data_IF_789408266237
#
_entry.id   IF_789408266237
#
_cell.length_a   1.000
_cell.length_b   1.000
_cell.length_c   1.000
_cell.angle_alpha   90.00
_cell.angle_beta   90.00
_cell.angle_gamma   90.00
#
_symmetry.space_group_name_H-M   'P 1'
#
loop_
_entity.id
_entity.type
_entity.pdbx_description
1 polymer ?
#
# COMPACT_ATOMS: atom_id res chain seq x y z
N UNK A 1 -13.00 -28.81 -4.76
CA UNK A 1 -14.30 -28.97 -5.33
C UNK A 1 -14.52 -30.68 -4.88
N UNK A 2 -13.20 -31.58 -4.69
CA UNK A 2 -13.72 -32.81 -4.10
C UNK A 2 -14.23 -33.07 -3.12
N UNK A 3 -14.16 -32.33 -2.17
CA UNK A 3 -14.80 -32.50 -0.73
C UNK A 3 -16.35 -31.62 -0.88
N UNK A 4 -16.75 -30.98 -2.34
CA UNK A 4 -18.25 -30.97 -2.30
C UNK A 4 -18.67 -31.82 -2.94
N UNK A 5 -17.83 -33.10 -3.74
CA UNK A 5 -18.44 -33.95 -4.46
C UNK A 5 -19.09 -33.21 -5.76
N UNK A 6 -18.21 -31.79 -6.28
CA UNK A 6 -18.39 -31.43 -7.90
C UNK A 6 -17.70 -32.01 -9.04
N UNK A 7 -18.47 -33.36 -9.11
CA UNK A 7 -18.32 -34.04 -9.80
C UNK A 7 -18.19 -33.54 -11.92
N UNK A 8 -18.99 -32.60 -12.29
CA UNK A 8 -18.94 -31.18 -13.19
C UNK A 8 -18.43 -30.39 -13.27
N UNK A 9 -17.32 -29.91 -12.06
CA UNK A 9 -16.30 -28.89 -12.01
C UNK A 9 -17.24 -27.37 -12.43
N UNK A 10 -19.10 -27.63 -11.71
CA UNK A 10 -18.94 -26.37 -11.58
C UNK A 10 -19.33 -25.15 -10.63
N UNK A 11 -18.81 -25.57 -9.54
CA UNK A 11 -18.26 -24.78 -8.75
C UNK A 11 -16.88 -24.15 -8.61
N UNK A 12 -16.14 -25.44 -9.39
CA UNK A 12 -14.95 -24.86 -9.44
C UNK A 12 -14.72 -23.41 -10.82
N UNK A 13 -15.09 -23.71 -12.07
CA UNK A 13 -15.66 -22.92 -13.02
C UNK A 13 -15.97 -21.51 -12.26
N UNK A 14 -17.71 -21.31 -11.48
CA UNK A 14 -17.79 -20.17 -10.61
C UNK A 14 -16.46 -19.74 -9.83
N UNK A 15 -15.80 -20.29 -9.02
CA UNK A 15 -15.06 -19.70 -8.63
C UNK A 15 -13.90 -19.13 -9.40
N UNK A 16 -13.77 -20.11 -10.44
CA UNK A 16 -12.24 -19.00 -11.41
C UNK A 16 -13.12 -18.21 -12.16
N UNK A 17 -14.27 -17.94 -12.04
CA UNK A 17 -14.53 -16.60 -12.72
C UNK A 17 -14.52 -15.71 -11.51
N UNK A 18 -14.56 -15.64 -10.39
CA UNK A 18 -15.10 -14.75 -9.03
C UNK A 18 -13.56 -14.74 -9.22
N UNK A 19 -12.78 -15.28 -8.80
CA UNK A 19 -11.06 -15.12 -8.95
C UNK A 19 -11.37 -13.83 -10.22
N UNK A 20 -11.14 -14.54 -11.61
CA UNK A 20 -10.57 -13.66 -12.33
C UNK A 20 -10.87 -12.04 -12.40
N UNK A 21 -12.54 -12.13 -11.99
CA UNK A 21 -12.78 -10.83 -12.18
C UNK A 21 -12.36 -10.17 -10.74
N UNK A 22 -12.04 -10.19 -9.78
CA UNK A 22 -11.38 -9.52 -8.40
C UNK A 22 -10.30 -9.40 -8.30
N UNK A 23 -9.49 -10.34 -8.77
CA UNK A 23 -7.63 -10.37 -9.18
C UNK A 23 -7.62 -9.46 -10.67
N UNK A 24 -7.69 -9.58 -11.17
CA UNK A 24 -7.45 -8.80 -12.49
C UNK A 24 -7.56 -7.01 -12.30
N UNK A 25 -8.74 -6.73 -11.64
CA UNK A 25 -8.16 -5.20 -11.05
C UNK A 25 -7.17 -5.01 -9.91
N UNK A 26 -7.25 -6.08 -8.73
CA UNK A 26 -5.89 -5.95 -8.02
C UNK A 26 -4.60 -6.29 -8.54
N UNK A 27 -4.48 -6.89 -9.36
CA UNK A 27 -3.21 -6.82 -9.84
C UNK A 27 -3.04 -5.64 -11.06
N UNK A 28 -4.03 -5.22 -11.78
CA UNK A 28 -3.99 -3.87 -12.38
C UNK A 28 -3.17 -2.60 -11.49
N UNK A 29 -3.73 -2.47 -10.31
CA UNK A 29 -3.40 -1.95 -9.27
C UNK A 29 -2.20 -1.80 -8.88
N UNK A 30 -1.42 -2.92 -8.87
CA UNK A 30 -0.01 -2.89 -8.51
C UNK A 30 0.61 -2.24 -9.62
N UNK A 31 0.16 -2.87 -10.89
CA UNK A 31 1.25 -2.18 -12.22
C UNK A 31 0.98 -0.18 -12.61
N UNK A 32 -0.65 -0.69 -12.34
CA UNK A 32 -1.02 1.08 -11.85
C UNK A 32 0.30 2.03 -11.09
N UNK A 33 0.61 1.56 -9.71
CA UNK A 33 1.42 2.50 -8.76
C UNK A 33 3.32 2.37 -9.57
N UNK A 34 3.70 0.95 -10.22
CA UNK A 34 4.85 1.14 -10.89
C UNK A 34 4.71 2.40 -11.97
N UNK A 35 3.48 2.56 -12.44
CA UNK A 35 3.24 3.96 -13.78
C UNK A 35 3.33 5.32 -12.92
N UNK A 36 3.04 5.10 -12.22
CA UNK A 36 2.73 6.51 -11.20
C UNK A 36 3.91 6.30 -10.64
N UNK A 37 4.75 6.05 -10.11
CA UNK A 37 6.15 5.96 -10.08
C UNK A 37 7.43 6.11 -10.68
N UNK A 38 7.34 5.72 -11.92
CA UNK A 38 8.54 6.03 -12.83
C UNK A 38 8.13 7.60 -13.58
N UNK A 39 6.86 7.82 -14.09
CA UNK A 39 5.89 9.11 -14.26
C UNK A 39 6.58 10.08 -13.43
N UNK A 40 6.42 10.03 -12.18
CA UNK A 40 6.76 11.14 -11.18
C UNK A 40 8.14 11.35 -11.06
N UNK A 41 9.03 10.25 -10.88
CA UNK A 41 10.58 10.55 -10.92
C UNK A 41 11.08 11.13 -11.92
N UNK A 42 10.67 10.16 -13.01
CA UNK A 42 11.59 10.67 -14.24
C UNK A 42 11.26 11.04 -15.07
N UNK A 43 9.95 11.16 -15.20
CA UNK A 43 9.21 11.76 -16.59
C UNK A 43 8.57 11.05 -17.41
N UNK A 44 9.25 9.35 -17.13
CA UNK A 44 8.54 8.39 -18.27
C UNK A 44 7.37 8.08 -18.47
N UNK A 45 6.85 8.16 -19.56
CA UNK A 45 5.44 7.85 -20.58
C UNK A 45 4.97 6.94 -19.10
N UNK A 46 3.71 7.19 -18.67
CA UNK A 46 2.93 6.26 -17.20
C UNK A 46 3.12 4.76 -18.19
N UNK A 47 2.17 4.87 -19.52
CA UNK A 47 1.82 3.50 -20.03
C UNK A 47 3.11 2.33 -20.12
N UNK A 48 4.17 3.14 -20.83
CA UNK A 48 5.12 2.33 -20.88
C UNK A 48 5.91 1.72 -19.63
N UNK A 49 6.32 2.40 -18.69
CA UNK A 49 6.79 2.40 -17.29
C UNK A 49 5.78 1.07 -16.90
N UNK A 50 4.56 1.30 -17.17
CA UNK A 50 3.19 0.24 -16.41
C UNK A 50 3.97 -1.10 -17.40
N UNK A 51 3.87 -0.65 -18.39
CA UNK A 51 4.07 -1.98 -19.42
C UNK A 51 5.53 -2.90 -18.93
N UNK A 52 6.40 -2.13 -19.11
CA UNK A 52 7.84 -2.72 -18.53
C UNK A 52 8.09 -3.38 -17.24
N UNK A 53 7.18 -2.71 -16.44
CA UNK A 53 6.88 -3.35 -14.90
C UNK A 53 6.42 -4.68 -14.73
N UNK A 54 5.22 -4.54 -15.98
CA UNK A 54 4.62 -5.66 -15.82
C UNK A 54 5.35 -7.08 -16.20
N UNK A 55 5.77 -6.86 -17.22
CA UNK A 55 7.15 -7.45 -18.24
C UNK A 55 8.40 -7.98 -17.15
N UNK A 56 8.42 -7.07 -16.55
CA UNK A 56 9.84 -7.72 -15.23
C UNK A 56 9.02 -8.39 -14.44
N UNK A 57 8.15 -8.20 -13.84
CA UNK A 57 7.38 -8.62 -12.68
C UNK A 57 6.92 -10.07 -13.03
N UNK A 58 6.06 -10.34 -14.16
CA UNK A 58 5.67 -11.89 -14.91
C UNK A 58 7.06 -12.77 -14.95
N UNK A 59 7.43 -12.03 -15.72
CA UNK A 59 9.30 -12.64 -15.75
C UNK A 59 9.89 -12.95 -14.44
N UNK A 60 9.96 -12.54 -13.60
CA UNK A 60 10.63 -13.04 -12.32
C UNK A 60 10.04 -13.97 -11.72
N UNK A 61 8.82 -13.64 -11.56
CA UNK A 61 7.53 -14.65 -10.85
C UNK A 61 7.36 -16.16 -11.40
N UNK A 62 7.31 -16.05 -12.91
CA UNK A 62 7.52 -17.55 -13.84
C UNK A 62 9.02 -18.11 -13.37
N UNK A 63 10.11 -17.35 -13.41
CA UNK A 63 11.21 -17.82 -13.23
C UNK A 63 11.20 -18.84 -11.90
N UNK A 64 10.79 -17.70 -10.76
CA UNK A 64 11.67 -18.01 -9.40
C UNK A 64 10.27 -18.58 -9.01
N UNK A 65 9.27 -19.12 -9.04
CA UNK A 65 8.28 -20.07 -8.72
C UNK A 65 7.88 -18.88 -7.07
N UNK A 66 7.05 -20.11 -6.50
CA UNK A 66 6.26 -19.93 -5.19
C UNK A 66 7.54 -19.37 -4.17
N UNK A 67 8.17 -20.16 -4.18
CA UNK A 67 9.73 -20.28 -3.19
C UNK A 67 10.42 -18.93 -3.31
N UNK A 68 10.97 -18.21 -4.24
CA UNK A 68 11.56 -17.22 -4.69
C UNK A 68 10.60 -15.71 -4.45
N UNK A 69 9.57 -15.85 -4.53
CA UNK A 69 8.13 -14.70 -4.28
C UNK A 69 8.59 -14.53 -2.92
N UNK A 70 8.11 -15.93 -2.31
CA UNK A 70 8.05 -15.98 -0.71
C UNK A 70 9.52 -15.28 -0.17
N UNK A 71 10.47 -15.54 -0.35
CA UNK A 71 11.73 -14.88 0.15
C UNK A 71 11.99 -13.77 -0.27
N UNK A 72 11.28 -13.04 -1.80
CA UNK A 72 11.97 -11.70 -2.14
C UNK A 72 10.45 -10.66 -1.57
N UNK A 73 9.91 -11.00 -0.88
CA UNK A 73 8.46 -10.78 -0.27
C UNK A 73 9.03 -10.18 1.32
N UNK A 74 9.89 -11.46 1.96
CA UNK A 74 10.10 -11.23 3.33
C UNK A 74 11.56 -10.15 3.16
N UNK A 75 12.17 -10.15 2.35
CA UNK A 75 13.53 -9.29 2.52
C UNK A 75 12.56 -7.86 2.09
N UNK A 76 11.76 -7.63 1.16
CA UNK A 76 11.03 -6.72 0.76
C UNK A 76 10.24 -6.10 2.16
N UNK A 77 9.79 -6.88 2.70
CA UNK A 77 8.79 -6.76 3.68
C UNK A 77 9.46 -5.74 4.88
N UNK A 78 10.86 -6.26 5.01
CA UNK A 78 11.85 -5.34 6.00
C UNK A 78 12.09 -4.01 5.38
N UNK A 79 12.70 -4.00 4.16
CA UNK A 79 12.90 -2.40 3.48
C UNK A 79 11.43 -1.72 3.30
N UNK A 80 10.85 -2.27 3.40
CA UNK A 80 9.37 -1.18 3.39
C UNK A 80 9.20 -1.05 4.72
N UNK A 81 9.22 -1.58 5.96
CA UNK A 81 8.93 -0.89 6.89
C UNK A 81 10.29 0.05 7.54
N UNK A 82 11.51 0.05 6.98
CA UNK A 82 12.63 1.13 7.25
C UNK A 82 12.20 2.24 6.43
N UNK A 83 11.95 1.80 5.46
CA UNK A 83 11.31 3.07 4.54
C UNK A 83 9.97 4.01 5.08
N UNK A 84 9.59 3.07 5.24
CA UNK A 84 7.98 3.70 6.60
C UNK A 84 8.34 4.56 7.27
N UNK A 85 9.13 3.89 8.47
CA UNK A 85 9.99 4.79 9.77
C UNK A 85 10.39 6.04 9.38
N UNK A 86 11.54 5.73 8.11
CA UNK A 86 12.33 6.78 7.77
C UNK A 86 11.53 8.09 7.51
N UNK A 87 10.43 7.90 6.35
CA UNK A 87 9.40 8.68 5.92
C UNK A 87 9.06 9.75 7.31
N UNK A 88 8.34 8.97 8.23
CA UNK A 88 8.08 9.43 9.81
C UNK A 88 8.70 10.48 9.82
N UNK A 89 9.80 10.10 10.55
CA UNK A 89 10.76 10.79 11.64
C UNK A 89 11.04 12.03 10.70
N UNK A 90 11.33 11.89 9.16
CA UNK A 90 11.49 12.89 8.07
C UNK A 90 10.90 14.07 7.98
N UNK A 91 9.05 13.44 7.76
CA UNK A 91 8.65 14.42 7.48
C UNK A 91 8.07 15.25 8.78
N UNK A 92 7.54 14.43 9.97
CA UNK A 92 7.44 14.80 11.13
C UNK A 92 8.63 16.22 11.67
N UNK A 93 10.00 15.82 11.45
CA UNK A 93 11.14 16.94 11.12
C UNK A 93 10.70 18.09 10.56
N UNK A 94 10.12 17.91 9.45
CA UNK A 94 9.87 18.54 7.92
C UNK A 94 8.76 19.61 8.11
N UNK A 95 7.37 19.14 8.80
CA UNK A 95 6.54 20.14 9.47
C UNK A 95 6.42 20.82 10.68
N UNK A 96 7.99 20.52 11.16
CA UNK A 96 7.72 21.59 12.50
C UNK A 96 7.70 20.78 13.93
N UNK A 97 7.52 19.70 13.67
CA UNK A 97 7.58 18.91 14.67
C UNK A 97 6.15 18.13 14.76
N UNK A 98 5.91 17.14 16.19
CA UNK A 98 5.06 16.42 16.53
C UNK A 98 3.86 16.74 16.31
N UNK A 99 3.81 18.02 17.64
CA UNK A 99 2.34 18.81 18.00
C UNK A 99 2.23 19.57 16.75
N UNK A 100 2.80 20.08 15.95
CA UNK A 100 2.70 21.13 14.16
C UNK A 100 1.40 19.69 13.69
N UNK A 101 1.75 18.98 13.46
CA UNK A 101 1.52 17.47 12.74
C UNK A 101 -0.09 17.39 13.03
N UNK A 102 0.28 17.53 14.70
CA UNK A 102 -0.95 16.83 15.44
C UNK A 102 -2.31 18.53 15.06
N UNK A 103 -1.60 19.10 15.66
CA UNK A 103 -2.82 20.74 15.17
C UNK A 103 -3.00 20.79 13.96
N UNK A 104 -1.99 20.84 12.95
CA UNK A 104 -2.47 20.71 11.32
C UNK A 104 -3.72 20.13 11.22
N UNK A 105 -3.64 18.52 11.77
CA UNK A 105 -4.75 17.37 11.79
C UNK A 105 -6.14 17.96 12.21
N UNK A 106 -6.18 18.50 13.47
CA UNK A 106 -6.76 18.69 14.30
C UNK A 106 -7.71 19.95 14.12
N UNK A 107 -7.38 20.80 12.88
CA UNK A 107 -7.38 22.31 12.24
C UNK A 107 -8.91 21.99 11.68
N UNK A 108 -8.31 20.49 10.71
CA UNK A 108 -9.29 20.09 9.92
C UNK A 108 -10.98 19.39 10.32
N UNK A 109 -12.04 20.35 10.43
CA UNK A 109 -13.21 19.68 10.52
C UNK A 109 -13.46 18.28 10.27
N UNK A 110 -13.83 17.78 11.19
CA UNK A 110 -14.20 16.17 11.25
C UNK A 110 -12.94 15.83 10.74
N UNK A 111 -11.98 15.66 10.26
CA UNK A 111 -10.77 14.66 9.67
C UNK A 111 -9.92 14.05 10.87
N UNK A 112 -10.32 14.01 11.95
CA UNK A 112 -9.87 13.28 13.35
C UNK A 112 -10.93 12.23 14.19
N UNK A 113 -12.22 12.30 13.32
CA UNK A 113 -13.25 11.97 13.73
C UNK A 113 -13.37 10.81 13.08
N UNK A 114 -13.76 9.45 13.65
CA UNK A 114 -13.84 8.16 12.76
C UNK A 114 -15.11 8.12 12.30
N UNK A 115 -16.19 8.83 12.38
CA UNK A 115 -17.49 9.08 12.05
C UNK A 115 -18.16 10.13 10.85
N UNK A 116 -16.88 11.18 10.77
CA UNK A 116 -16.76 11.80 9.40
C UNK A 116 -16.09 11.78 9.30
N UNK A 117 -15.80 12.74 7.60
CA UNK A 117 -14.91 12.66 6.97
C UNK A 117 -14.37 14.51 6.76
N UNK A 118 -13.52 14.64 6.12
CA UNK A 118 -13.41 15.93 5.39
C UNK A 118 -13.41 15.62 3.70
N UNK A 119 -14.12 16.60 3.44
CA UNK A 119 -14.22 17.53 1.77
C UNK A 119 -13.59 18.35 1.68
N UNK A 120 -12.53 18.23 1.10
CA UNK A 120 -11.08 18.55 0.51
C UNK A 120 -11.67 19.68 -0.55
N UNK A 121 -13.23 19.20 -1.29
CA UNK A 121 -13.49 20.62 -1.93
C UNK A 121 -14.22 21.26 -1.36
N UNK A 122 -14.83 21.08 -0.87
CA UNK A 122 -15.83 22.41 0.38
C UNK A 122 -15.00 23.02 1.71
N UNK A 123 -14.42 22.59 2.02
CA UNK A 123 -13.60 22.47 3.41
C UNK A 123 -13.83 22.38 4.31
N UNK A 124 -14.98 21.74 4.25
CA UNK A 124 -16.22 21.02 5.49
C UNK A 124 -16.28 19.72 5.79
N UNK A 125 -16.97 19.73 7.11
CA UNK A 125 -17.22 18.28 7.61
C UNK A 125 -17.87 17.30 6.48
N UNK A 126 -17.91 16.27 6.35
CA UNK A 126 -18.30 15.31 5.39
C UNK A 126 -18.94 14.19 6.14
N UNK A 127 -20.12 13.87 5.87
CA UNK A 127 -21.13 12.52 6.77
C UNK A 127 -20.41 11.60 5.89
N UNK A 128 -19.61 10.44 7.08
CA UNK A 128 -19.53 9.38 6.81
C UNK A 128 -20.40 8.27 7.31
N UNK A 129 -21.46 8.00 5.98
CA UNK A 129 -23.09 7.50 6.26
C UNK A 129 -22.56 6.15 6.86
N UNK A 130 -24.05 5.11 7.46
CA UNK A 130 -23.78 4.02 7.92
C UNK A 130 -23.24 2.92 6.75
N UNK A 131 -23.56 3.05 5.43
CA UNK A 131 -23.23 2.41 4.16
C UNK A 131 -22.03 2.39 3.98
N UNK A 132 -21.26 3.38 4.08
CA UNK A 132 -19.81 3.52 4.22
C UNK A 132 -18.99 2.54 4.84
N UNK A 133 -19.61 3.03 6.31
CA UNK A 133 -18.85 1.74 7.44
C UNK A 133 -18.76 0.45 6.85
N UNK A 134 -20.10 -0.08 7.08
CA UNK A 134 -20.38 -1.23 6.88
C UNK A 134 -19.60 -2.10 5.24
N UNK A 135 -19.70 -0.80 4.24
CA UNK A 135 -18.79 -1.11 3.14
C UNK A 135 -17.57 -1.22 3.44
N UNK A 136 -16.77 -0.20 4.26
CA UNK A 136 -15.25 -0.16 4.44
C UNK A 136 -15.05 -1.77 5.57
N UNK A 137 -15.80 -2.28 6.40
CA UNK A 137 -15.82 -2.97 7.71
C UNK A 137 -15.70 -4.40 6.61
N UNK A 138 -16.09 -4.23 5.33
CA UNK A 138 -16.41 -5.40 4.76
C UNK A 138 -15.51 -6.02 4.02
N UNK A 139 -14.59 -5.21 3.79
CA UNK A 139 -13.46 -5.25 3.50
C UNK A 139 -12.54 -6.11 3.84
N UNK A 140 -12.63 -6.33 5.51
CA UNK A 140 -12.03 -7.27 6.40
C UNK A 140 -12.59 -8.99 5.75
N UNK A 141 -13.86 -8.63 5.51
CA UNK A 141 -14.29 -10.46 4.85
C UNK A 141 -13.97 -10.93 3.59
N UNK A 142 -13.31 -10.25 2.70
CA UNK A 142 -12.58 -10.47 1.79
C UNK A 142 -12.01 -11.22 1.81
N UNK A 143 -10.61 -11.06 3.02
CA UNK A 143 -9.62 -11.65 3.20
C UNK A 143 -9.78 -12.50 3.33
N UNK A 144 -10.48 -13.29 3.66
CA UNK A 144 -10.76 -14.68 4.09
C UNK A 144 -11.24 -15.76 3.04
N UNK A 145 -11.62 -15.34 1.85
CA UNK A 145 -11.79 -15.45 0.57
C UNK A 145 -10.43 -15.15 -0.69
N UNK A 146 -9.45 -14.44 -0.08
CA UNK A 146 -8.25 -14.39 -1.29
C UNK A 146 -7.20 -15.57 -1.63
N UNK A 147 -7.38 -15.84 -2.39
CA UNK A 147 -6.07 -16.86 -3.12
C UNK A 147 -4.82 -17.30 -2.82
N UNK A 148 -4.09 -15.96 -2.57
CA UNK A 148 -2.87 -15.84 -2.18
C UNK A 148 -2.54 -16.02 -0.70
N UNK A 149 -3.62 -15.78 0.02
CA UNK A 149 -3.40 -15.61 1.45
C UNK A 149 -3.69 -17.44 1.34
N UNK A 150 -4.64 -17.84 1.14
CA UNK A 150 -4.85 -19.26 1.09
C UNK A 150 -3.57 -20.18 0.56
N UNK A 151 -2.84 -19.49 -0.33
CA UNK A 151 -2.20 -20.24 -0.36
C UNK A 151 -0.62 -20.54 0.51
N UNK A 152 -0.32 -19.03 1.19
CA UNK A 152 0.34 -19.26 1.95
C UNK A 152 0.41 -19.81 3.10
N UNK A 153 -1.00 -20.14 3.74
CA UNK A 153 -1.66 -20.69 4.90
C UNK A 153 -1.11 -21.96 4.19
N UNK A 154 -1.65 -22.62 3.23
CA UNK A 154 -1.48 -23.94 2.83
C UNK A 154 0.26 -24.44 2.77
N UNK A 155 1.15 -23.50 1.64
CA UNK A 155 2.39 -23.57 2.63
C UNK A 155 3.20 -23.72 3.38
N UNK A 156 2.83 -23.84 4.56
CA UNK A 156 3.36 -23.40 6.28
C UNK A 156 3.29 -24.92 6.29
N UNK A 157 4.79 -25.67 6.38
CA UNK A 157 5.56 -26.75 6.61
C UNK A 157 4.74 -27.67 8.23
N UNK A 158 4.34 -26.86 9.06
CA UNK A 158 3.94 -27.66 9.92
C UNK A 158 3.35 -26.78 10.37
N UNK A 159 1.41 -27.72 10.90
CA UNK A 159 0.11 -26.86 11.02
C UNK A 159 0.33 -26.07 12.46
N UNK A 160 1.46 -25.90 13.63
CA UNK A 160 1.53 -25.62 14.64
C UNK A 160 2.33 -24.04 14.64
N UNK A 161 3.20 -23.50 13.53
CA UNK A 161 3.71 -22.70 13.14
C UNK A 161 2.33 -21.42 12.54
N UNK A 162 0.75 -21.90 12.23
CA UNK A 162 0.27 -21.15 11.60
C UNK A 162 0.04 -20.21 12.40
N UNK A 163 -0.23 -20.47 13.99
CA UNK A 163 -0.62 -19.69 15.23
C UNK A 163 0.41 -18.40 14.71
N UNK A 164 1.73 -18.68 15.28
CA UNK A 164 2.48 -17.68 15.06
C UNK A 164 3.02 -16.71 13.54
N UNK A 165 2.96 -17.65 12.76
CA UNK A 165 2.42 -16.89 11.74
C UNK A 165 1.42 -15.57 11.70
N UNK A 166 0.64 -15.96 12.01
CA UNK A 166 -0.79 -15.47 12.02
C UNK A 166 -0.60 -13.97 12.96
N UNK A 167 0.02 -14.45 14.14
CA UNK A 167 0.69 -13.70 14.86
C UNK A 167 1.61 -12.27 14.39
N UNK A 168 2.08 -13.20 13.91
CA UNK A 168 3.48 -11.96 13.38
C UNK A 168 2.77 -11.05 12.02
N UNK A 169 2.49 -11.82 11.04
CA UNK A 169 1.45 -10.90 9.79
C UNK A 169 0.25 -9.98 10.57
N UNK A 170 -0.47 -10.22 11.73
CA UNK A 170 -1.36 -9.65 12.77
C UNK A 170 -0.33 -7.85 13.03
N UNK A 171 0.43 -7.90 13.58
CA UNK A 171 1.35 -7.37 14.29
C UNK A 171 1.41 -6.34 13.26
N UNK A 172 2.57 -7.05 12.07
CA UNK A 172 2.93 -6.01 10.92
C UNK A 172 2.03 -5.51 10.30
N UNK A 173 0.81 -5.99 10.06
CA UNK A 173 0.74 -5.14 9.17
C UNK A 173 -0.84 -4.27 9.99
N UNK A 174 -0.65 -4.41 11.31
CA UNK A 174 -1.58 -3.52 12.05
C UNK A 174 -0.52 -1.77 12.29
N UNK A 175 0.54 -2.15 12.49
CA UNK A 175 1.88 -1.47 12.60
C UNK A 175 1.58 -0.35 10.90
N UNK A 176 2.06 -1.05 10.49
CA UNK A 176 2.34 -0.53 8.71
C UNK A 176 0.91 0.10 8.33
N UNK A 177 -0.14 -0.38 8.64
CA UNK A 177 -1.49 0.25 7.89
C UNK A 177 -1.51 1.47 9.19
N UNK A 178 -1.38 1.66 10.83
CA UNK A 178 -1.32 2.99 11.18
C UNK A 178 -0.07 3.71 10.57
N UNK A 179 1.24 3.74 10.60
CA UNK A 179 2.29 4.16 10.20
C UNK A 179 1.74 4.90 8.58
N UNK A 180 1.38 4.20 7.49
CA UNK A 180 0.63 4.23 6.49
C UNK A 180 -0.03 5.43 6.28
N UNK A 181 -1.15 5.78 7.53
CA UNK A 181 -2.14 6.58 7.51
C UNK A 181 -1.53 8.00 8.31
N UNK A 182 -0.83 7.55 9.62
CA UNK A 182 -0.43 8.72 9.53
C UNK A 182 0.93 9.35 8.80
N UNK A 183 1.74 8.78 7.93
CA UNK A 183 2.33 9.24 6.91
C UNK A 183 1.38 10.63 6.00
N UNK A 184 0.34 10.08 5.73
CA UNK A 184 -0.84 11.34 4.98
C UNK A 184 -1.34 12.14 5.96
N UNK A 185 -1.39 11.99 7.34
CA UNK A 185 -1.02 13.23 7.73
C UNK A 185 0.09 13.75 8.00
N UNK A 186 0.70 13.31 8.25
CA UNK A 186 2.59 14.20 7.92
C UNK A 186 2.61 15.43 6.41
N UNK A 187 2.33 14.16 5.63
CA UNK A 187 2.52 14.62 4.08
C UNK A 187 1.25 15.99 4.22
N UNK A 188 0.07 16.08 4.54
CA UNK A 188 -0.70 16.95 4.64
C UNK A 188 -0.25 18.63 5.62
N UNK A 189 0.40 18.03 6.41
CA UNK A 189 1.32 19.03 7.14
C UNK A 189 2.57 19.41 6.57
N UNK A 190 3.51 18.63 6.00
CA UNK A 190 4.72 19.19 5.10
C UNK A 190 4.28 20.45 3.97
N UNK A 191 2.65 20.03 3.34
CA UNK A 191 2.50 20.68 2.60
C UNK A 191 1.77 22.31 2.91
N UNK A 192 1.10 21.93 3.68
CA UNK A 192 1.12 23.21 4.62
C UNK A 192 1.72 24.24 5.05
N UNK A 193 3.54 23.67 5.50
CA UNK A 193 4.58 24.59 5.36
C UNK A 193 5.11 24.48 4.51
N UNK A 194 4.72 24.62 3.43
CA UNK A 194 5.26 24.93 1.71
C UNK A 194 6.05 24.14 1.25
N UNK A 195 6.81 23.19 2.12
CA UNK A 195 7.78 22.18 1.09
C UNK A 195 7.33 21.30 0.45
N UNK A 196 6.52 20.39 0.02
CA UNK A 196 5.69 19.52 -1.15
C UNK A 196 4.79 20.64 -1.42
N UNK A 197 4.06 20.48 -2.64
CA UNK A 197 3.46 21.18 -3.44
C UNK A 197 1.67 20.46 -2.48
N UNK A 198 0.44 21.44 -3.30
CA UNK A 198 -0.32 20.76 -1.61
C UNK A 198 -0.95 19.54 -2.82
N UNK A 199 -1.64 18.57 -1.91
CA UNK A 199 -1.79 17.75 -2.89
C UNK A 199 -3.85 17.47 -2.74
N UNK A 200 -4.19 18.43 -4.28
CA UNK A 200 -5.29 18.69 -3.97
C UNK A 200 -6.26 17.61 -4.67
N UNK A 201 -5.82 16.31 -5.37
CA UNK A 201 -6.53 15.44 -5.75
C UNK A 201 -6.46 13.77 -5.16
N UNK A 202 -7.37 12.88 -5.38
CA UNK A 202 -6.71 11.74 -4.98
C UNK A 202 -5.81 11.57 -5.47
N UNK A 203 -5.06 11.33 -6.78
CA UNK A 203 -4.34 11.23 -7.43
C UNK A 203 -3.53 11.60 -7.36
N UNK A 204 -3.00 13.18 -6.48
CA UNK A 204 -2.26 13.46 -6.11
C UNK A 204 -1.46 12.95 -4.56
N UNK A 205 -2.55 12.85 -3.92
CA UNK A 205 -2.28 12.10 -2.73
C UNK A 205 -1.73 10.67 -2.91
N UNK A 206 -2.20 9.97 -3.78
CA UNK A 206 -0.98 8.89 -4.06
C UNK A 206 0.52 8.90 -4.24
N UNK A 207 0.86 10.16 -4.66
CA UNK A 207 2.30 10.59 -4.38
C UNK A 207 3.24 10.60 -3.26
N UNK A 208 1.96 11.15 -2.22
CA UNK A 208 2.63 11.88 -1.10
C UNK A 208 4.27 11.34 -0.68
N UNK A 209 4.50 9.65 -0.81
CA UNK A 209 5.54 9.08 -0.16
C UNK A 209 6.66 9.57 -1.18
N UNK A 210 6.31 9.41 -1.94
CA UNK A 210 6.92 9.98 -3.75
C UNK A 210 8.20 11.11 -3.22
N UNK A 211 6.70 12.16 -2.90
CA UNK A 211 7.14 13.75 -3.04
C UNK A 211 7.97 13.96 -1.70
N UNK A 212 7.63 13.56 -0.44
CA UNK A 212 8.85 12.99 0.64
C UNK A 212 10.06 12.52 0.68
N UNK A 213 10.08 11.72 -0.09
CA UNK A 213 11.52 11.09 -0.57
C UNK A 213 12.42 12.33 -1.28
N UNK A 214 11.57 12.78 -2.33
CA UNK A 214 12.12 13.78 -3.33
C UNK A 214 12.63 14.61 -2.30
N UNK A 215 11.96 15.25 -1.89
CA UNK A 215 12.72 16.22 -0.52
C UNK A 215 13.84 15.52 0.32
N UNK A 216 13.68 14.56 0.40
CA UNK A 216 14.34 13.99 1.55
C UNK A 216 16.15 14.00 0.82
N UNK A 217 15.51 13.78 -0.46
CA UNK A 217 16.68 13.41 -1.41
C UNK A 217 17.83 14.90 -1.46
N UNK A 218 16.77 16.12 -1.09
CA UNK A 218 17.80 17.35 -0.73
C UNK A 218 18.48 17.60 0.04
N UNK A 219 18.53 17.01 0.67
CA UNK A 219 19.21 17.65 2.37
C UNK A 219 20.13 16.70 2.13
N UNK A 220 21.10 16.27 1.65
CA UNK A 220 22.33 15.60 1.77
C UNK A 220 22.37 14.42 0.87
N UNK A 221 23.80 13.58 1.10
CA UNK A 221 24.09 12.70 0.06
C UNK A 221 23.11 11.16 0.89
N UNK A 222 23.47 11.28 2.28
CA UNK A 222 22.86 10.38 3.03
C UNK A 222 21.42 10.16 3.36
N UNK A 223 20.80 11.06 3.28
CA UNK A 223 19.33 11.55 2.89
C UNK A 223 18.87 11.21 1.50
N UNK A 224 20.01 11.27 0.16
CA UNK A 224 19.41 10.96 -1.15
C UNK A 224 19.21 9.36 -1.26
N UNK A 225 20.58 8.40 -0.35
CA UNK A 225 20.66 7.22 -0.35
C UNK A 225 19.09 6.66 0.17
N UNK A 226 18.99 6.92 1.21
CA UNK A 226 17.76 6.93 2.20
C UNK A 226 16.46 7.06 1.28
N UNK A 227 16.40 8.04 0.59
CA UNK A 227 15.38 8.32 -0.42
C UNK A 227 15.33 7.73 -1.62
N UNK A 228 16.37 7.10 -1.74
CA UNK A 228 16.23 5.43 -3.01
C UNK A 228 16.31 4.55 -2.61
N UNK A 229 16.33 3.76 -1.46
CA UNK A 229 15.55 2.76 -0.32
C UNK A 229 13.91 2.98 -0.14
N UNK A 230 14.27 4.14 0.26
CA UNK A 230 12.11 4.03 0.13
C UNK A 230 11.63 3.86 -1.37
N UNK A 231 12.12 4.71 -2.51
CA UNK A 231 11.72 4.44 -3.73
C UNK A 231 12.03 2.99 -3.72
N UNK A 232 12.45 2.84 -3.63
CA UNK A 232 12.70 0.87 -4.14
C UNK A 232 12.01 -0.06 -3.30
N UNK A 233 11.97 0.74 -1.91
CA UNK A 233 10.48 0.02 -0.80
C UNK A 233 9.34 0.36 -1.72
N UNK A 234 8.65 1.42 -2.29
CA UNK A 234 7.54 1.74 -3.08
C UNK A 234 7.84 0.53 -5.04
N UNK A 235 8.81 0.12 -5.25
CA UNK A 235 8.54 -0.49 -6.13
C UNK A 235 8.34 -1.93 -5.59
N UNK A 236 9.53 -2.45 -4.57
CA UNK A 236 9.45 -3.78 -4.18
C UNK A 236 7.35 -4.07 -3.46
N UNK A 237 7.38 -3.17 -2.77
CA UNK A 237 5.36 -3.45 -2.36
C UNK A 237 4.91 -3.89 -3.84
N UNK A 238 4.49 -2.80 -4.87
CA UNK A 238 4.12 -3.34 -5.59
C UNK A 238 4.16 -4.34 -6.59
N UNK A 239 5.76 -5.00 -6.46
CA UNK A 239 5.86 -6.18 -7.47
C UNK A 239 5.23 -7.43 -6.39
N UNK A 240 5.63 -7.31 -5.22
CA UNK A 240 4.89 -8.07 -4.02
C UNK A 240 3.50 -8.24 -3.66
N UNK A 241 2.86 -7.39 -4.85
CA UNK A 241 0.85 -7.22 -4.84
C UNK A 241 0.56 -7.96 -6.10
N UNK A 242 1.64 -8.07 -7.12
CA UNK A 242 1.41 -8.68 -8.40
C UNK A 242 1.91 -10.14 -8.89
N UNK A 243 2.69 -10.38 -8.05
CA UNK A 243 3.21 -11.64 -8.06
C UNK A 243 2.43 -12.87 -6.77
#
# INVERSE_FOLDING_TARGET
SRRFGDEKNRLSCIAAVVILVFFIPYTASGFKAIGTLFNSLFGVNYHTAMIVGAIVVIGYTVMGGFMAVSFTDLIQSIFMTIALIAVVLFGIHQAGGLTTVIDNASALPGYLDLTKGYDVATGAEASFGGLSIVSTLAWGLGYFGMPHILLRFMAIEEEKKLNDSRRIATVWVVISMCIAVFIGIIGYSVSVAGKIPFLTTSADAETVIIQLSHLMSQHGALLAIIAGIILSGILAATMSTAD
#
